data_IF_100918253283
#
_entry.id   IF_100918253283
#
_cell.length_a   1.000
_cell.length_b   1.000
_cell.length_c   1.000
_cell.angle_alpha   90.00
_cell.angle_beta   90.00
_cell.angle_gamma   90.00
#
_symmetry.space_group_name_H-M   'P 1'
#
loop_
_entity.id
_entity.type
_entity.pdbx_description
1 polymer ?
#
# COMPACT_ATOMS: atom_id res chain seq x y z
N UNK A 1 0.72 -27.19 0.30
CA UNK A 1 1.82 -25.88 -0.50
C UNK A 1 2.07 -24.60 0.18
N UNK A 2 1.59 -24.05 0.23
CA UNK A 2 1.86 -22.67 0.96
C UNK A 2 2.24 -22.89 2.67
N UNK A 3 1.62 -23.96 3.64
CA UNK A 3 1.84 -24.11 4.44
C UNK A 3 3.18 -25.26 4.13
N UNK A 4 3.75 -25.80 3.55
CA UNK A 4 5.08 -26.93 3.45
C UNK A 4 6.11 -26.18 3.00
N UNK A 5 5.88 -24.36 2.62
CA UNK A 5 6.95 -23.39 2.10
C UNK A 5 7.07 -22.97 3.56
N UNK A 6 5.99 -22.05 4.22
CA UNK A 6 6.17 -21.88 5.47
C UNK A 6 7.22 -22.58 6.43
N UNK A 7 6.59 -23.66 6.51
CA UNK A 7 7.29 -25.06 7.64
C UNK A 7 8.97 -24.83 6.96
N UNK A 8 8.92 -25.07 6.10
CA UNK A 8 10.43 -24.93 5.23
C UNK A 8 11.16 -23.78 5.28
N UNK A 9 10.86 -22.61 5.64
CA UNK A 9 11.43 -21.17 5.53
C UNK A 9 11.32 -20.67 7.04
N UNK A 10 10.66 -21.48 8.02
CA UNK A 10 10.05 -21.24 9.38
C UNK A 10 9.50 -19.82 9.65
N UNK A 11 8.95 -19.04 8.64
CA UNK A 11 7.63 -18.03 8.65
C UNK A 11 6.20 -18.24 8.68
N UNK A 12 5.35 -17.75 9.10
CA UNK A 12 3.76 -18.26 9.22
C UNK A 12 3.01 -17.69 7.51
N UNK A 13 2.13 -18.60 7.00
CA UNK A 13 1.83 -18.74 6.00
C UNK A 13 1.24 -17.27 5.82
N UNK A 14 1.05 -16.17 6.29
CA UNK A 14 0.73 -14.96 6.00
C UNK A 14 1.59 -14.21 5.35
N UNK A 15 2.66 -14.25 5.72
CA UNK A 15 4.09 -13.24 5.67
C UNK A 15 4.18 -13.87 4.25
N UNK A 16 4.38 -14.99 4.13
CA UNK A 16 5.36 -16.04 2.78
C UNK A 16 3.98 -15.58 1.66
N UNK A 17 2.91 -15.38 1.96
CA UNK A 17 1.29 -15.15 1.43
C UNK A 17 1.77 -14.04 0.59
N UNK A 18 1.74 -12.87 1.71
CA UNK A 18 2.20 -11.55 1.11
C UNK A 18 3.52 -11.14 0.33
N UNK A 19 4.55 -11.99 1.09
CA UNK A 19 5.61 -11.61 0.19
C UNK A 19 5.59 -12.36 -1.74
N UNK A 20 4.82 -13.48 -1.70
CA UNK A 20 4.51 -13.46 -3.18
C UNK A 20 3.41 -13.15 -3.61
N UNK A 21 2.74 -12.34 -2.95
CA UNK A 21 1.54 -11.46 -3.61
C UNK A 21 2.06 -10.14 -4.43
N UNK A 22 3.48 -9.84 -3.51
CA UNK A 22 4.27 -8.76 -3.67
C UNK A 22 5.04 -8.60 -4.95
N UNK A 23 5.49 -10.03 -5.00
CA UNK A 23 6.46 -10.76 -5.79
C UNK A 23 5.47 -10.89 -7.26
N UNK A 24 4.31 -11.33 -6.99
CA UNK A 24 3.70 -11.63 -8.17
C UNK A 24 3.16 -10.00 -9.29
N UNK A 25 3.06 -9.22 -8.37
CA UNK A 25 3.25 -7.44 -9.18
C UNK A 25 4.19 -7.30 -10.50
N UNK A 26 5.12 -8.24 -10.04
CA UNK A 26 6.64 -7.69 -11.20
C UNK A 26 5.89 -8.29 -12.30
N UNK A 27 5.51 -9.50 -12.63
CA UNK A 27 4.93 -10.52 -14.11
C UNK A 27 3.89 -9.56 -14.03
N UNK A 28 2.81 -9.24 -13.62
CA UNK A 28 1.58 -8.78 -14.02
C UNK A 28 2.09 -7.08 -14.20
N UNK A 29 3.00 -6.86 -13.79
CA UNK A 29 3.31 -5.67 -14.32
C UNK A 29 3.66 -5.49 -15.67
N UNK A 30 4.55 -6.39 -16.09
CA UNK A 30 4.99 -6.88 -17.69
C UNK A 30 3.93 -7.26 -18.88
N UNK A 31 2.41 -7.98 -17.92
CA UNK A 31 1.15 -8.36 -18.76
C UNK A 31 0.20 -6.86 -19.07
N UNK A 32 0.20 -5.96 -17.79
CA UNK A 32 -0.08 -5.02 -18.34
C UNK A 32 0.24 -4.09 -19.01
N UNK A 33 1.72 -4.33 -19.51
CA UNK A 33 2.40 -3.40 -20.09
C UNK A 33 1.73 -3.78 -21.85
N UNK A 34 1.62 -5.02 -22.00
CA UNK A 34 1.53 -6.02 -22.93
C UNK A 34 -0.71 -5.16 -23.46
N UNK A 35 -0.92 -4.91 -22.71
CA UNK A 35 -2.85 -5.23 -22.62
C UNK A 35 -3.12 -3.38 -23.62
N UNK A 36 -3.89 -2.93 -24.26
CA UNK A 36 -4.51 -1.86 -24.83
C UNK A 36 -5.05 -1.09 -23.83
N UNK A 37 -4.58 0.36 -24.23
CA UNK A 37 -4.80 1.04 -22.75
C UNK A 37 -6.47 1.35 -23.23
N UNK A 38 -6.57 2.05 -21.69
CA UNK A 38 -8.36 2.36 -21.39
C UNK A 38 -8.62 1.20 -20.80
N UNK A 39 -9.93 1.39 -20.54
CA UNK A 39 -10.78 0.51 -19.34
C UNK A 39 -10.12 -0.79 -18.92
N UNK A 40 -9.61 -1.61 -20.33
CA UNK A 40 -8.56 -2.88 -20.36
C UNK A 40 -8.10 -2.90 -19.26
N UNK A 41 -7.06 -1.61 -18.87
CA UNK A 41 -6.04 -1.71 -17.57
C UNK A 41 -6.84 -1.57 -16.48
N UNK A 42 -8.23 -0.98 -16.71
CA UNK A 42 -8.29 -0.48 -15.01
C UNK A 42 -9.11 -1.83 -14.73
N UNK A 43 -10.30 -2.56 -16.02
CA UNK A 43 -10.52 -3.77 -15.19
C UNK A 43 -9.21 -4.86 -14.69
N UNK A 44 -8.41 -4.36 -15.73
CA UNK A 44 -7.03 -5.97 -15.13
C UNK A 44 -6.50 -5.05 -13.69
N UNK A 45 -6.46 -4.30 -13.49
CA UNK A 45 -6.20 -3.59 -11.99
C UNK A 45 -6.92 -3.72 -11.11
N UNK A 46 -8.06 -3.94 -11.56
CA UNK A 46 -9.05 -3.90 -10.22
C UNK A 46 -9.30 -6.07 -9.73
N UNK A 47 -9.05 -6.66 -11.42
CA UNK A 47 -9.65 -7.90 -10.91
C UNK A 47 -8.19 -8.95 -9.96
N UNK A 48 -6.92 -8.06 -10.45
CA UNK A 48 -5.61 -8.55 -10.44
C UNK A 48 -5.39 -8.36 -8.88
N UNK A 49 -6.07 -6.82 -8.52
CA UNK A 49 -5.92 -6.62 -7.40
C UNK A 49 -6.76 -7.14 -5.82
N UNK A 50 -8.01 -7.42 -6.41
CA UNK A 50 -9.33 -7.94 -5.94
C UNK A 50 -8.66 -9.44 -5.81
N UNK A 51 -7.81 -10.48 -6.44
CA UNK A 51 -7.30 -11.59 -6.70
C UNK A 51 -6.65 -11.64 -5.27
N UNK A 52 -5.39 -10.50 -5.54
CA UNK A 52 -4.10 -10.32 -4.70
C UNK A 52 -4.54 -10.25 -3.23
N UNK A 53 -5.61 -9.54 -2.89
CA UNK A 53 -5.93 -9.75 -1.66
C UNK A 53 -6.64 -10.64 -0.97
N UNK A 54 -7.29 -11.28 -1.86
CA UNK A 54 -7.94 -12.59 -2.07
C UNK A 54 -6.99 -13.36 -1.34
N UNK A 55 -6.24 -13.67 -2.34
CA UNK A 55 -4.62 -14.64 -2.12
C UNK A 55 -4.12 -14.37 -0.65
N UNK A 56 -3.82 -12.89 -0.33
CA UNK A 56 -3.07 -12.60 1.18
C UNK A 56 -3.91 -12.77 1.67
N UNK A 57 -4.91 -12.11 2.34
CA UNK A 57 -5.83 -11.57 3.34
C UNK A 57 -6.51 -12.68 3.67
N UNK A 58 -7.12 -13.32 2.39
CA UNK A 58 -8.56 -14.86 2.47
C UNK A 58 -10.05 -13.47 2.45
N UNK A 59 -10.96 -13.67 2.83
CA UNK A 59 -12.30 -13.23 2.68
C UNK A 59 -12.54 -12.01 3.35
N UNK A 60 -11.24 -11.54 3.52
CA UNK A 60 -11.43 -10.03 4.74
C UNK A 60 -11.09 -8.81 3.57
N UNK A 61 -10.54 -9.12 2.37
CA UNK A 61 -10.73 -8.24 1.09
C UNK A 61 -11.84 -7.97 0.91
N UNK A 62 -13.18 -8.15 1.17
CA UNK A 62 -14.42 -8.08 1.11
C UNK A 62 -14.41 -6.66 1.44
N UNK A 63 -13.87 -5.92 2.85
CA UNK A 63 -13.68 -4.97 3.92
C UNK A 63 -13.14 -3.36 2.96
N UNK A 64 -12.51 -4.02 2.35
CA UNK A 64 -11.88 -2.86 0.76
C UNK A 64 -12.63 -2.45 -0.30
N UNK A 65 -13.54 -3.53 -0.51
CA UNK A 65 -14.82 -3.64 -1.76
C UNK A 65 -15.61 -2.56 -1.09
N UNK A 66 -16.55 -3.03 0.21
CA UNK A 66 -17.34 -2.30 0.50
C UNK A 66 -16.84 -0.99 1.06
N UNK A 67 -15.94 -0.60 1.25
CA UNK A 67 -15.44 0.57 1.77
C UNK A 67 -15.67 1.41 0.73
N UNK A 68 -14.98 0.83 -0.06
CA UNK A 68 -14.29 1.63 -1.38
C UNK A 68 -15.55 1.96 -2.43
N UNK A 69 -17.20 1.11 -2.36
CA UNK A 69 -17.93 1.41 -3.03
C UNK A 69 -18.64 2.37 -2.22
N UNK A 70 -18.93 2.53 -0.68
CA UNK A 70 -19.63 3.54 -0.01
C UNK A 70 -19.23 4.59 -0.36
N UNK A 71 -17.97 4.69 -0.15
CA UNK A 71 -17.45 6.32 -0.64
C UNK A 71 -17.54 6.98 -2.32
N UNK A 72 -17.64 5.52 -3.11
CA UNK A 72 -18.03 5.48 -4.55
C UNK A 72 -19.39 6.02 -4.40
N UNK A 73 -20.15 6.05 -3.83
CA UNK A 73 -21.56 6.22 -3.31
C UNK A 73 -21.81 7.49 -3.03
N UNK A 74 -20.99 7.92 -2.16
CA UNK A 74 -20.92 9.23 -1.35
C UNK A 74 -20.40 10.22 -2.46
N UNK A 75 -19.37 10.32 -3.22
CA UNK A 75 -19.17 10.91 -4.40
C UNK A 75 -19.91 11.16 -5.27
N UNK A 76 -21.05 10.44 -5.43
CA UNK A 76 -22.29 10.13 -6.54
C UNK A 76 -23.45 11.20 -5.82
N UNK A 77 -23.51 10.89 -4.97
CA UNK A 77 -25.09 11.63 -4.30
C UNK A 77 -24.27 13.10 -3.18
N UNK A 78 -23.21 13.48 -3.05
CA UNK A 78 -22.89 14.20 -2.09
C UNK A 78 -21.82 15.48 -2.98
N UNK A 79 -22.17 16.75 -3.11
CA UNK A 79 -21.42 17.90 -3.79
C UNK A 79 -19.94 17.33 -3.47
N UNK A 80 -19.20 18.11 -4.24
CA UNK A 80 -17.67 18.08 -4.02
C UNK A 80 -17.13 18.46 -2.72
N UNK A 81 -17.51 19.98 -2.39
CA UNK A 81 -17.55 20.38 -1.44
C UNK A 81 -17.75 20.01 0.36
N UNK A 82 -18.78 18.84 0.22
CA UNK A 82 -19.42 17.98 1.41
C UNK A 82 -18.33 16.87 1.22
N UNK A 83 -18.10 16.45 -0.27
CA UNK A 83 -17.31 14.77 0.29
C UNK A 83 -15.68 15.22 0.20
N UNK A 84 -15.10 16.33 0.23
CA UNK A 84 -13.46 16.72 0.18
C UNK A 84 -13.50 16.55 2.08
N UNK A 85 -14.91 16.29 3.18
CA UNK A 85 -14.58 16.20 4.28
C UNK A 85 -14.88 14.92 4.74
N UNK A 86 -16.26 14.44 3.86
CA UNK A 86 -17.29 13.28 4.40
C UNK A 86 -16.58 11.99 4.52
N UNK A 87 -15.89 11.53 2.93
CA UNK A 87 -15.36 10.77 2.38
C UNK A 87 -13.80 10.39 2.86
N UNK A 88 -13.52 11.03 3.71
CA UNK A 88 -12.12 11.46 4.01
C UNK A 88 -12.52 10.64 6.10
N UNK A 89 -14.01 11.46 6.39
CA UNK A 89 -14.17 10.82 7.91
C UNK A 89 -14.60 9.54 7.70
N UNK A 90 -15.09 9.22 6.59
CA UNK A 90 -15.96 7.80 6.60
C UNK A 90 -14.82 6.84 6.29
N UNK A 91 -13.75 7.24 5.88
CA UNK A 91 -12.68 5.93 5.39
C UNK A 91 -11.59 5.96 6.91
N UNK A 92 -11.41 7.04 7.49
CA UNK A 92 -10.87 6.62 8.88
C UNK A 92 -11.67 6.23 9.81
N UNK A 93 -13.24 6.89 9.54
CA UNK A 93 -13.36 6.09 10.71
C UNK A 93 -13.80 4.39 11.04
N UNK A 94 -14.23 4.02 9.73
CA UNK A 94 -13.90 2.60 8.90
C UNK A 94 -12.27 1.92 9.46
N UNK A 95 -11.21 2.52 8.74
CA UNK A 95 -10.24 1.98 9.59
C UNK A 95 -9.97 2.02 11.14
N UNK A 96 -10.66 3.27 11.76
CA UNK A 96 -9.99 2.93 13.47
C UNK A 96 -11.12 2.05 13.61
N UNK A 97 -12.49 1.85 13.24
CA UNK A 97 -12.90 0.55 14.01
C UNK A 97 -12.44 -0.59 13.75
N UNK A 98 -12.05 -0.62 12.47
CA UNK A 98 -11.49 -2.11 12.59
C UNK A 98 -10.08 -2.25 13.36
N UNK A 99 -9.22 -1.52 13.33
CA UNK A 99 -8.19 -1.10 14.76
C UNK A 99 -8.21 -1.63 15.90
N UNK A 100 -9.83 -0.64 15.97
CA UNK A 100 -10.16 -0.92 17.48
C UNK A 100 -10.83 -2.43 17.73
N UNK A 101 -11.09 -2.43 17.05
CA UNK A 101 -12.07 -4.32 16.79
C UNK A 101 -10.87 -5.24 17.42
N UNK A 102 -9.74 -5.11 16.39
CA UNK A 102 -8.45 -6.06 16.24
C UNK A 102 -7.81 -6.34 17.82
N UNK A 103 -7.51 -4.18 18.27
CA UNK A 103 -6.91 -4.46 19.39
C UNK A 103 -8.31 -5.01 20.74
N UNK A 104 -9.29 -5.22 20.49
CA UNK A 104 -10.02 -5.95 21.28
C UNK A 104 -10.13 -7.77 21.33
N UNK A 105 -10.00 -7.80 19.67
CA UNK A 105 -9.81 -9.96 19.45
C UNK A 105 -8.45 -10.06 19.76
N UNK A 106 -7.32 -9.49 18.95
CA UNK A 106 -6.14 -10.26 19.33
C UNK A 106 -5.48 -8.30 20.09
N UNK A 107 -5.57 -8.54 21.12
CA UNK A 107 -4.29 -7.76 21.19
C UNK A 107 -3.07 -8.16 21.68
N UNK A 108 -2.11 -7.48 20.98
CA UNK A 108 -0.84 -7.85 21.14
C UNK A 108 -0.89 -9.02 19.53
N UNK A 109 -1.49 -9.47 18.57
CA UNK A 109 -1.47 -10.15 18.06
C UNK A 109 -0.71 -9.54 16.36
N UNK A 110 -0.02 -10.65 15.94
CA UNK A 110 0.67 -10.24 14.42
C UNK A 110 0.23 -10.62 13.52
N UNK A 111 -0.82 -11.63 13.34
CA UNK A 111 -2.00 -11.63 12.54
C UNK A 111 -1.94 -10.36 11.29
N UNK A 112 -1.60 -10.83 10.11
CA UNK A 112 -2.23 -9.63 9.12
C UNK A 112 -3.68 -9.66 8.36
N UNK A 113 -4.43 -8.40 8.61
CA UNK A 113 -5.55 -8.50 8.17
C UNK A 113 -6.30 -7.37 7.30
N UNK A 114 -7.32 -7.21 6.96
CA UNK A 114 -7.49 -6.24 6.04
C UNK A 114 -7.63 -4.69 6.28
N UNK A 115 -6.75 -4.48 7.33
CA UNK A 115 -6.43 -2.93 7.88
C UNK A 115 -5.33 -2.45 7.60
N UNK A 116 -4.37 -3.31 6.76
CA UNK A 116 -3.07 -3.04 6.29
C UNK A 116 -3.30 -2.49 4.65
N UNK A 117 -4.06 -3.18 4.46
CA UNK A 117 -4.77 -2.83 2.78
C UNK A 117 -5.80 -1.30 3.08
N UNK A 118 -6.25 -1.43 3.93
CA UNK A 118 -7.69 0.11 4.47
C UNK A 118 -6.49 0.88 4.35
N UNK A 119 -5.63 0.83 4.69
CA UNK A 119 -4.82 2.33 4.94
C UNK A 119 -4.08 2.79 3.90
N UNK A 120 -3.94 1.99 2.52
CA UNK A 120 -3.54 2.41 1.20
C UNK A 120 -5.11 3.00 1.12
N UNK A 121 -6.15 2.01 0.76
CA UNK A 121 -7.52 3.03 0.56
C UNK A 121 -7.99 4.38 1.17
N UNK A 122 -7.64 4.40 2.47
CA UNK A 122 -7.87 5.68 2.81
C UNK A 122 -7.07 6.76 2.44
N UNK A 123 -5.75 6.53 2.64
CA UNK A 123 -5.15 7.46 1.55
C UNK A 123 -5.32 7.62 0.17
N UNK A 124 -5.82 6.99 -0.74
CA UNK A 124 -6.45 6.92 -1.87
C UNK A 124 -7.56 7.86 -2.14
N UNK A 125 -8.38 7.21 -1.30
CA UNK A 125 -9.75 8.60 -1.13
C UNK A 125 -9.71 9.55 -0.40
N UNK A 126 -8.71 9.83 0.28
CA UNK A 126 -8.71 11.07 0.56
C UNK A 126 -8.06 11.90 -0.30
N UNK A 127 -7.27 11.42 -0.83
CA UNK A 127 -6.50 12.21 -2.19
C UNK A 127 -7.22 12.62 -2.92
N UNK A 128 -8.02 11.61 -3.48
CA UNK A 128 -9.27 11.46 -4.55
C UNK A 128 -10.30 12.54 -4.34
N UNK A 129 -10.81 12.70 -2.70
CA UNK A 129 -12.00 13.65 -2.37
C UNK A 129 -11.66 14.99 -2.92
N UNK A 130 -10.28 15.26 -2.29
CA UNK A 130 -9.37 16.61 -2.30
C UNK A 130 -8.90 16.94 -3.83
N UNK A 131 -8.76 16.00 -4.41
CA UNK A 131 -8.64 16.15 -5.88
C UNK A 131 -9.68 16.72 -6.90
N UNK A 132 -11.10 15.71 -6.71
CA UNK A 132 -12.35 16.45 -7.19
C UNK A 132 -12.98 17.67 -6.70
N UNK A 133 -12.53 18.09 -5.15
CA UNK A 133 -12.71 19.21 -4.93
C UNK A 133 -12.08 20.57 -5.76
N UNK A 134 -10.63 20.38 -5.83
CA UNK A 134 -9.52 21.37 -6.40
C UNK A 134 -10.35 21.14 -8.08
N UNK A 135 -10.63 20.34 -8.55
CA UNK A 135 -11.07 20.19 -9.87
C UNK A 135 -12.22 21.40 -10.06
N UNK A 136 -13.13 20.98 -9.29
CA UNK A 136 -14.57 21.92 -9.15
C UNK A 136 -14.29 23.29 -9.37
N UNK A 137 -13.17 23.43 -8.03
CA UNK A 137 -12.59 25.33 -7.24
C UNK A 137 -12.10 25.47 -8.93
N UNK A 138 -11.17 25.28 -9.58
CA UNK A 138 -10.34 25.38 -10.18
C UNK A 138 -11.50 25.76 -11.55
N UNK A 139 -11.91 25.05 -11.79
CA UNK A 139 -13.20 24.99 -13.22
C UNK A 139 -14.15 26.36 -12.78
N UNK A 140 -14.52 26.50 -11.58
CA UNK A 140 -15.28 28.17 -11.62
C UNK A 140 -14.49 29.10 -11.12
N UNK A 141 -13.23 29.15 -11.11
CA UNK A 141 -12.37 30.36 -10.73
C UNK A 141 -12.14 30.61 -9.88
N UNK A 142 -12.98 29.85 -8.33
CA UNK A 142 -12.95 29.78 -7.04
C UNK A 142 -11.55 29.30 -6.21
N UNK A 143 -10.64 28.95 -7.39
CA UNK A 143 -9.35 28.62 -6.66
C UNK A 143 -8.72 29.18 -5.42
N UNK A 144 -8.11 28.43 -4.73
CA UNK A 144 -7.55 28.86 -3.14
C UNK A 144 -5.79 28.54 -3.77
N UNK A 145 -5.00 29.57 -3.11
CA UNK A 145 -3.44 29.10 -3.33
C UNK A 145 -3.16 27.95 -3.62
N UNK A 146 -3.89 26.79 -2.49
CA UNK A 146 -3.77 25.44 -2.33
C UNK A 146 -3.70 24.72 -3.71
N UNK A 147 -5.35 24.81 -4.20
CA UNK A 147 -5.90 24.61 -5.23
C UNK A 147 -5.01 24.67 -6.59
N UNK A 148 -4.28 25.79 -6.44
CA UNK A 148 -3.89 26.53 -7.95
C UNK A 148 -2.39 25.60 -7.55
N UNK A 149 -1.90 25.27 -6.41
CA UNK A 149 -0.89 24.46 -6.42
C UNK A 149 -0.76 23.13 -6.38
N UNK A 150 -2.08 22.49 -6.36
CA UNK A 150 -2.27 21.15 -6.53
C UNK A 150 -3.29 20.60 -7.82
N UNK A 151 -3.23 21.84 -8.97
CA UNK A 151 -3.76 21.95 -10.10
C UNK A 151 -3.43 20.47 -11.18
N UNK A 152 -2.06 20.21 -11.44
CA UNK A 152 -1.84 18.89 -11.76
C UNK A 152 -2.41 17.62 -11.37
N UNK A 153 -3.01 17.79 -10.14
CA UNK A 153 -3.51 16.56 -9.33
C UNK A 153 -5.32 16.76 -9.62
N UNK A 154 -5.72 17.79 -9.90
CA UNK A 154 -6.97 18.01 -9.81
C UNK A 154 -7.96 17.15 -10.94
N UNK A 155 -8.88 16.47 -10.26
CA UNK A 155 -9.92 15.53 -11.29
C UNK A 155 -11.37 16.59 -11.45
N UNK A 156 -11.64 16.71 -12.62
CA UNK A 156 -12.34 17.45 -13.29
C UNK A 156 -14.00 16.74 -12.72
N UNK A 157 -13.70 15.85 -13.24
CA UNK A 157 -14.88 14.65 -13.04
C UNK A 157 -14.69 13.59 -12.82
N UNK A 158 -16.22 13.27 -12.03
CA UNK A 158 -15.76 12.00 -11.23
C UNK A 158 -15.66 10.35 -12.32
N UNK A 159 -14.49 9.45 -12.03
CA UNK A 159 -14.56 8.62 -12.38
C UNK A 159 -15.24 7.88 -12.76
N UNK A 160 -15.83 7.04 -13.76
CA UNK A 160 -16.47 5.83 -13.96
C UNK A 160 -15.74 4.77 -13.06
N UNK A 161 -17.08 3.94 -12.76
CA UNK A 161 -16.30 2.74 -11.35
C UNK A 161 -15.80 2.33 -11.50
N UNK A 162 -15.69 1.76 -13.30
CA UNK A 162 -14.62 0.57 -13.34
C UNK A 162 -12.62 1.85 -13.24
N UNK A 163 -13.15 2.81 -13.32
CA UNK A 163 -11.94 3.59 -13.52
C UNK A 163 -11.33 3.58 -12.14
N UNK A 164 -12.61 3.90 -11.38
CA UNK A 164 -12.54 4.13 -9.83
C UNK A 164 -11.71 2.84 -9.21
N UNK A 165 -12.34 1.76 -9.65
CA UNK A 165 -12.28 0.65 -8.49
C UNK A 165 -10.80 0.18 -9.31
N UNK A 166 -10.57 0.20 -10.76
CA UNK A 166 -9.16 -0.15 -10.94
C UNK A 166 -7.86 0.87 -10.07
N UNK A 167 -7.98 1.86 -9.85
CA UNK A 167 -7.31 2.77 -9.21
C UNK A 167 -7.65 2.55 -7.40
N UNK A 168 -8.60 2.10 -6.58
CA UNK A 168 -8.42 1.70 -5.14
C UNK A 168 -8.07 0.38 -5.09
N UNK A 169 -8.38 -0.31 -6.04
CA UNK A 169 -7.85 -1.90 -6.24
C UNK A 169 -6.39 -1.70 -7.49
N UNK A 170 -5.69 -0.96 -7.44
CA UNK A 170 -4.61 -0.81 -8.51
C UNK A 170 -3.40 -2.00 -7.85
N UNK A 171 -3.13 -3.22 -8.54
CA UNK A 171 -2.55 -4.61 -8.17
C UNK A 171 -0.71 -4.21 -7.93
N UNK A 172 -0.41 -2.84 -7.96
CA UNK A 172 0.84 -2.68 -8.08
C UNK A 172 1.12 -1.93 -6.53
N UNK A 173 -0.01 -1.34 -6.29
CA UNK A 173 0.41 -0.48 -4.74
C UNK A 173 -1.12 -1.20 -3.63
N UNK A 174 -1.86 -2.60 -3.83
CA UNK A 174 -2.98 -2.35 -3.23
C UNK A 174 -2.77 -3.43 -1.73
N UNK A 175 -1.57 -3.88 -1.69
CA UNK A 175 -0.87 -4.34 -0.74
C UNK A 175 -0.26 -3.54 0.06
N UNK A 176 0.40 -3.31 -0.38
CA UNK A 176 1.52 -2.38 0.77
C UNK A 176 2.30 -1.03 -0.20
N UNK A 177 1.81 -0.27 -1.49
CA UNK A 177 2.30 0.45 -1.77
C UNK A 177 1.81 1.91 -1.55
N UNK A 178 2.98 2.61 -2.14
CA UNK A 178 2.61 4.14 -1.84
C UNK A 178 0.98 4.62 -2.63
N UNK A 179 0.44 5.59 -1.31
CA UNK A 179 -0.61 6.11 -1.85
C UNK A 179 -0.32 7.37 -3.51
N UNK A 180 -0.95 7.36 -4.20
CA UNK A 180 -0.63 8.66 -5.03
C UNK A 180 -1.55 9.04 -5.98
N UNK A 181 -1.71 9.49 -6.27
CA UNK A 181 -2.84 10.73 -6.52
C UNK A 181 -3.38 10.33 -8.48
N UNK A 182 -4.64 10.09 -8.37
CA UNK A 182 -6.16 9.59 -9.43
C UNK A 182 -4.98 9.79 -10.84
N UNK A 183 -4.82 11.21 -10.90
CA UNK A 183 -4.58 11.74 -12.36
C UNK A 183 -3.73 10.76 -12.74
N UNK A 184 -2.11 10.15 -11.94
CA UNK A 184 -1.20 9.37 -12.52
C UNK A 184 -1.47 7.95 -12.69
N UNK A 185 -2.75 7.20 -11.87
CA UNK A 185 -3.16 6.02 -12.15
C UNK A 185 -3.86 6.02 -13.97
N UNK A 186 -4.54 7.24 -14.09
CA UNK A 186 -5.58 7.33 -14.83
C UNK A 186 -4.51 7.58 -16.71
N UNK A 187 -3.88 8.13 -16.30
CA UNK A 187 -2.77 8.45 -17.61
C UNK A 187 -2.07 7.44 -17.69
N UNK A 188 -1.78 6.28 -16.67
CA UNK A 188 -0.52 5.26 -16.84
C UNK A 188 -2.03 4.36 -17.33
N UNK A 189 -2.63 4.53 -17.14
CA UNK A 189 -4.03 3.34 -17.91
C UNK A 189 -4.20 3.78 -19.27
N UNK A 190 -4.78 4.91 -19.34
CA UNK A 190 -5.11 5.92 -20.93
C UNK A 190 -4.09 5.88 -21.92
N UNK A 191 -2.73 5.82 -21.36
CA UNK A 191 -1.83 6.09 -21.99
C UNK A 191 -1.52 7.67 -22.53
N UNK A 192 -2.05 8.28 -21.67
CA UNK A 192 -2.15 10.05 -22.06
C UNK A 192 -0.23 10.34 -21.46
N UNK A 193 0.39 9.51 -20.21
CA UNK A 193 1.81 9.44 -20.02
C UNK A 193 2.42 9.34 -21.21
N UNK A 194 2.45 8.71 -21.84
CA UNK A 194 3.52 7.87 -22.73
C UNK A 194 3.34 8.97 -24.56
N UNK A 195 2.25 8.94 -24.80
CA UNK A 195 1.21 9.15 -25.83
C UNK A 195 0.91 10.29 -26.13
N UNK A 196 0.69 10.89 -26.80
CA UNK A 196 0.12 12.46 -27.30
C UNK A 196 -1.41 11.92 -27.97
N UNK A 197 -2.29 12.52 -27.98
CA UNK A 197 -3.22 12.66 -28.83
C UNK A 197 -3.31 12.09 -30.11
N UNK A 198 -2.44 12.15 -30.77
CA UNK A 198 -2.26 11.54 -31.99
C UNK A 198 -1.54 10.29 -32.07
N UNK A 199 -1.40 9.26 -30.81
CA UNK A 199 -0.96 8.13 -30.71
C UNK A 199 0.71 8.27 -30.93
N UNK A 200 1.41 9.62 -31.21
CA UNK A 200 2.81 9.79 -30.95
C UNK A 200 3.63 10.19 -29.84
N UNK A 201 4.70 9.23 -29.50
CA UNK A 201 4.96 9.11 -28.38
C UNK A 201 5.87 10.44 -28.00
N UNK A 202 5.57 10.75 -26.46
CA UNK A 202 6.31 12.32 -25.81
C UNK A 202 7.46 12.09 -25.79
N UNK A 203 8.43 11.60 -26.97
CA UNK A 203 9.79 11.53 -26.40
C UNK A 203 10.05 10.09 -26.03
N UNK A 204 11.40 9.98 -25.53
CA UNK A 204 11.83 8.79 -25.63
C UNK A 204 11.80 7.31 -24.31
N UNK A 205 10.16 6.83 -25.11
CA UNK A 205 9.73 5.83 -23.96
C UNK A 205 10.85 5.52 -23.09
N UNK A 206 10.85 5.14 -21.67
CA UNK A 206 11.47 4.80 -21.11
C UNK A 206 11.45 3.40 -21.33
N UNK A 207 12.97 2.88 -20.98
CA UNK A 207 13.11 1.28 -20.67
C UNK A 207 12.68 1.07 -19.37
N UNK A 208 11.57 -0.19 -19.39
CA UNK A 208 10.97 -0.89 -17.80
C UNK A 208 11.84 -2.12 -16.73
N UNK A 209 12.58 -2.49 -17.64
CA UNK A 209 13.33 -3.45 -17.00
C UNK A 209 14.54 -3.36 -16.09
N UNK A 210 15.49 -2.31 -16.22
CA UNK A 210 16.41 -2.07 -15.54
C UNK A 210 15.37 -1.11 -14.52
N UNK A 211 14.56 -0.33 -14.21
CA UNK A 211 13.90 0.60 -13.08
C UNK A 211 13.61 -0.63 -12.63
N UNK A 212 12.83 -1.60 -13.21
CA UNK A 212 12.02 -2.55 -12.02
C UNK A 212 12.94 -3.37 -11.36
N UNK A 213 14.25 -3.77 -12.10
CA UNK A 213 15.03 -4.99 -11.39
C UNK A 213 16.24 -4.12 -10.50
N UNK A 214 16.49 -2.88 -10.62
CA UNK A 214 17.02 -1.80 -9.44
C UNK A 214 16.21 -1.64 -7.97
N UNK A 215 15.62 -1.69 -7.86
CA UNK A 215 14.73 -1.62 -6.98
C UNK A 215 14.60 -2.67 -6.04
N UNK A 216 14.43 -4.13 -6.99
CA UNK A 216 14.16 -5.25 -6.51
C UNK A 216 15.28 -5.94 -6.01
N UNK A 217 16.68 -5.54 -6.78
CA UNK A 217 18.07 -5.56 -5.93
C UNK A 217 18.38 -5.42 -4.90
N UNK A 218 18.22 -3.92 -4.85
CA UNK A 218 18.08 -3.08 -4.01
C UNK A 218 17.34 -3.55 -2.18
N UNK A 219 16.38 -4.17 -2.56
CA UNK A 219 15.30 -4.57 -1.67
C UNK A 219 15.77 -6.12 -1.32
N UNK A 220 16.03 -6.79 -2.35
CA UNK A 220 16.50 -8.31 -1.56
C UNK A 220 17.94 -8.32 -0.79
N UNK A 221 19.01 -7.12 -1.35
CA UNK A 221 20.43 -6.87 -0.37
C UNK A 221 19.91 -6.21 1.32
N UNK A 222 19.08 -5.30 0.84
CA UNK A 222 18.41 -4.65 2.74
C UNK A 222 17.48 -5.85 3.27
N UNK A 223 16.87 -6.74 2.13
CA UNK A 223 16.30 -8.14 3.43
C UNK A 223 17.54 -8.82 3.79
N UNK A 224 18.58 -9.37 3.20
CA UNK A 224 19.65 -10.06 3.15
C UNK A 224 20.20 -9.47 4.94
N UNK A 225 20.57 -8.08 4.95
CA UNK A 225 21.31 -7.32 5.50
C UNK A 225 20.36 -7.18 7.10
N UNK A 226 19.16 -7.84 6.58
CA UNK A 226 17.44 -6.96 7.79
C UNK A 226 17.90 -8.79 8.82
N UNK A 227 17.83 -9.59 7.39
CA UNK A 227 17.57 -11.22 8.57
C UNK A 227 19.01 -11.17 8.79
N UNK A 228 20.27 -10.97 8.34
CA UNK A 228 21.26 -11.40 9.22
C UNK A 228 21.67 -10.63 10.60
N UNK A 229 21.44 -9.23 10.03
CA UNK A 229 21.27 -8.20 11.37
C UNK A 229 20.47 -8.59 12.53
N UNK A 230 19.20 -8.76 12.08
CA UNK A 230 18.42 -9.43 13.41
C UNK A 230 18.47 -10.61 14.30
N UNK A 231 19.28 -11.42 13.55
CA UNK A 231 20.28 -12.63 14.13
C UNK A 231 21.39 -12.22 15.07
N UNK A 232 21.64 -11.20 14.69
CA UNK A 232 22.83 -10.55 15.40
C UNK A 232 22.41 -9.78 16.89
N UNK A 233 21.51 -9.55 17.00
CA UNK A 233 21.14 -8.53 17.98
C UNK A 233 19.62 -8.89 18.66
N UNK A 234 19.22 -9.98 18.95
CA UNK A 234 18.14 -10.67 19.84
C UNK A 234 17.74 -10.14 20.64
N UNK A 235 16.29 -9.47 20.67
CA UNK A 235 15.92 -8.88 22.09
C UNK A 235 15.87 -9.98 23.22
N UNK A 236 15.88 -11.35 22.91
CA UNK A 236 15.68 -12.11 23.95
C UNK A 236 17.09 -12.89 24.33
N UNK A 237 17.13 -13.33 25.28
CA UNK A 237 18.47 -13.98 25.66
C UNK A 237 18.52 -15.23 24.98
N UNK A 238 19.29 -16.00 24.24
CA UNK A 238 19.21 -16.72 23.25
C UNK A 238 20.00 -18.06 24.17
N UNK A 239 20.49 -17.89 25.30
CA UNK A 239 20.80 -18.63 25.83
C UNK A 239 19.71 -19.19 27.46
N UNK A 240 19.11 -18.46 27.44
CA UNK A 240 17.76 -18.72 28.57
C UNK A 240 16.70 -18.46 27.48
N UNK A 241 16.04 -19.41 26.59
CA UNK A 241 14.59 -19.05 26.16
C UNK A 241 13.37 -19.19 27.09
N UNK A 242 13.72 -20.30 28.17
CA UNK A 242 12.54 -20.32 29.30
C UNK A 242 12.41 -19.15 29.74
N UNK A 243 13.08 -18.56 30.07
CA UNK A 243 12.71 -16.96 31.08
C UNK A 243 12.34 -16.00 29.92
N UNK A 244 12.88 -15.90 28.76
CA UNK A 244 12.62 -14.70 28.00
C UNK A 244 13.35 -13.90 28.91
N UNK A 245 14.12 -13.51 28.78
CA UNK A 245 14.87 -12.51 29.45
C UNK A 245 15.24 -11.51 28.61
N UNK A 246 14.67 -10.26 28.59
CA UNK A 246 15.27 -9.40 27.28
C UNK A 246 16.46 -8.94 27.62
N UNK A 247 17.76 -9.44 26.19
CA UNK A 247 18.95 -8.51 26.43
C UNK A 247 19.43 -7.38 27.12
N UNK A 248 18.37 -6.83 27.33
CA UNK A 248 18.67 -5.37 27.42
C UNK A 248 18.12 -4.82 28.68
N UNK A 249 18.63 -6.39 29.66
CA UNK A 249 18.68 -6.00 30.85
C UNK A 249 19.25 -6.98 31.67
N UNK A 250 20.30 -7.83 30.99
CA UNK A 250 21.40 -8.69 31.20
C UNK A 250 22.10 -7.74 31.73
N UNK A 251 22.89 -7.91 33.03
CA UNK A 251 24.19 -7.88 33.31
C UNK A 251 24.91 -7.16 32.60
N UNK A 252 25.44 -7.80 31.39
CA UNK A 252 26.04 -7.82 30.30
C UNK A 252 25.79 -6.28 29.38
N UNK A 253 24.83 -6.26 29.11
CA UNK A 253 24.69 -4.78 28.12
C UNK A 253 24.40 -3.47 29.05
N UNK A 254 24.01 -3.86 30.17
CA UNK A 254 24.20 -2.89 31.51
C UNK A 254 25.36 -2.10 31.76
N UNK A 255 26.61 -2.94 31.64
CA UNK A 255 27.62 -2.94 31.62
C UNK A 255 28.30 -1.78 30.70
N UNK A 256 27.80 -1.97 29.68
CA UNK A 256 27.92 -1.06 28.37
C UNK A 256 27.55 0.28 28.27
N UNK A 257 28.68 1.29 27.67
CA UNK A 257 27.98 2.66 27.69
C UNK A 257 26.94 2.93 26.86
N UNK A 258 26.36 3.94 27.72
CA UNK A 258 24.68 4.29 27.15
C UNK A 258 24.46 4.15 25.94
N UNK A 259 25.46 4.82 24.69
CA UNK A 259 25.48 4.57 23.17
C UNK A 259 25.45 3.35 22.26
N UNK A 260 25.25 2.40 23.12
CA UNK A 260 25.90 1.12 22.86
C UNK A 260 24.91 0.32 23.21
N UNK A 261 24.31 0.71 24.33
CA UNK A 261 22.60 0.12 24.92
C UNK A 261 21.75 1.02 23.77
N UNK A 262 21.97 2.00 23.06
CA UNK A 262 21.16 2.78 22.60
C UNK A 262 21.07 1.94 21.06
N UNK A 263 22.53 1.92 20.27
CA UNK A 263 22.39 1.35 19.30
C UNK A 263 21.66 -0.45 19.45
N UNK A 264 21.73 -1.11 20.51
CA UNK A 264 21.75 -2.18 20.45
C UNK A 264 19.60 -1.94 20.57
N UNK A 265 19.41 -1.35 21.35
CA UNK A 265 18.13 -0.97 21.28
C UNK A 265 17.20 -0.54 19.58
N UNK A 266 17.91 0.20 19.04
CA UNK A 266 17.44 0.40 17.83
C UNK A 266 17.73 -0.71 16.65
N UNK A 267 18.94 -1.75 17.07
CA UNK A 267 18.85 -2.69 16.41
C UNK A 267 18.16 -3.78 16.76
N UNK A 268 17.43 -4.18 17.89
CA UNK A 268 17.24 -5.19 18.17
C UNK A 268 15.98 -4.71 18.39
N UNK A 269 14.94 -3.70 18.61
CA UNK A 269 13.50 -3.24 18.20
C UNK A 269 12.96 -3.91 17.28
N UNK A 270 14.20 -4.05 16.06
CA UNK A 270 13.36 -4.91 14.48
C UNK A 270 13.10 -6.59 14.93
N UNK A 271 13.44 -7.28 16.11
CA UNK A 271 13.37 -8.35 16.75
C UNK A 271 11.42 -8.90 16.66
N UNK A 272 11.07 -7.93 17.45
CA UNK A 272 9.75 -7.93 17.41
C UNK A 272 8.64 -7.59 16.36
N UNK A 273 8.96 -7.80 15.15
CA UNK A 273 8.11 -7.46 14.08
C UNK A 273 8.46 -8.89 13.24
#
# INVERSE_FOLDING_TARGET
MMQTIADAVGFDVETISMLMGMLMCYPLGFIMKALPYGKTKHLFSFLLGAFLLQFTIGVQWIHQLVSSLVAYVMFLILPPELSKIAVPVWAMLYISAGHIHRQYINYLGWDMDFTGAQMVLTMKLYSLAWNLYDGQALAKGESSRASKKCAPFAVKELPGIIEYLGYTFCFSSVLAGPAYEYVYYANACDGTLLYDSNGKPKGKIPGVAWPTLKPFLISMVCMGIHVVGNGMFPLLDPVDPQNATAVLVTEELLSKPWFQRYGYQWLSLQNSI
#
